data_IF_363050169962
#
_entry.id   IF_363050169962
#
_cell.length_a   1.000
_cell.length_b   1.000
_cell.length_c   1.000
_cell.angle_alpha   90.00
_cell.angle_beta   90.00
_cell.angle_gamma   90.00
#
_symmetry.space_group_name_H-M   'P 1'
#
loop_
_entity.id
_entity.type
_entity.pdbx_description
1 polymer ?
#
# COMPACT_ATOMS: atom_id res chain seq x y z
N UNK A 1 52.06 -52.30 61.05
CA UNK A 1 53.02 -51.60 61.32
C UNK A 1 52.27 -50.22 61.77
N UNK A 2 52.60 -49.42 62.17
CA UNK A 2 52.11 -47.96 63.14
C UNK A 2 50.91 -47.27 61.98
N UNK A 3 49.42 -46.69 62.68
CA UNK A 3 49.15 -45.65 63.26
C UNK A 3 49.24 -44.32 62.14
N UNK A 4 48.33 -43.78 62.52
CA UNK A 4 47.02 -43.39 63.01
C UNK A 4 46.70 -41.87 62.46
N UNK A 5 45.20 -41.76 62.69
CA UNK A 5 44.09 -40.79 62.57
C UNK A 5 44.12 -40.01 61.75
N UNK A 6 41.80 -40.42 61.41
CA UNK A 6 41.11 -39.53 61.07
C UNK A 6 41.09 -38.13 61.66
N UNK A 7 40.93 -36.91 60.62
CA UNK A 7 40.12 -36.12 61.69
C UNK A 7 39.11 -35.49 60.05
N UNK A 8 37.45 -35.64 60.81
CA UNK A 8 36.19 -35.28 60.05
C UNK A 8 35.89 -33.87 59.72
N UNK A 9 35.37 -33.13 58.93
CA UNK A 9 34.25 -32.29 58.64
C UNK A 9 34.18 -31.32 57.71
N UNK A 10 33.54 -30.68 56.92
CA UNK A 10 32.10 -31.04 56.88
C UNK A 10 31.71 -29.79 55.56
N UNK A 11 31.00 -30.55 54.92
CA UNK A 11 29.74 -29.24 54.24
C UNK A 11 29.88 -27.81 53.60
N UNK A 12 29.84 -28.21 51.50
CA UNK A 12 28.32 -27.54 51.55
C UNK A 12 28.39 -27.63 49.74
N UNK A 13 27.35 -27.53 49.76
CA UNK A 13 26.66 -27.61 47.92
C UNK A 13 27.53 -27.45 46.76
N UNK A 14 27.65 -27.28 45.67
CA UNK A 14 26.38 -27.66 44.77
C UNK A 14 27.72 -27.45 43.44
N UNK A 15 26.56 -28.41 42.43
CA UNK A 15 27.11 -28.82 41.66
C UNK A 15 26.95 -27.75 40.44
N UNK A 16 28.57 -27.37 39.86
CA UNK A 16 28.33 -26.98 38.30
C UNK A 16 28.61 -27.75 37.32
N UNK A 17 27.87 -28.48 36.29
CA UNK A 17 27.67 -28.72 35.41
C UNK A 17 28.14 -27.67 34.01
N UNK A 18 29.13 -28.20 33.31
CA UNK A 18 29.16 -27.03 31.66
C UNK A 18 29.12 -26.18 31.67
N UNK A 19 30.66 -25.92 30.68
CA UNK A 19 30.82 -24.92 29.33
C UNK A 19 31.31 -25.80 28.85
N UNK A 20 31.07 -26.60 27.84
CA UNK A 20 31.29 -26.82 26.40
C UNK A 20 31.72 -25.59 25.93
N UNK A 21 32.62 -25.29 24.79
CA UNK A 21 32.56 -24.45 24.05
C UNK A 21 31.93 -24.45 22.57
N UNK A 22 31.26 -23.21 22.09
CA UNK A 22 30.75 -23.27 21.30
C UNK A 22 30.99 -22.28 20.72
N UNK A 23 31.64 -22.39 19.08
CA UNK A 23 32.53 -21.54 18.31
C UNK A 23 31.67 -20.47 17.78
N UNK A 24 32.78 -19.50 17.38
CA UNK A 24 32.19 -18.38 16.73
C UNK A 24 31.83 -18.75 15.11
N UNK A 25 30.66 -18.39 14.94
CA UNK A 25 30.14 -18.71 13.53
C UNK A 25 29.35 -16.82 13.28
N UNK A 26 30.00 -16.32 12.12
CA UNK A 26 29.70 -15.49 11.46
C UNK A 26 28.81 -15.82 10.52
N UNK A 27 27.66 -15.33 10.21
CA UNK A 27 26.23 -14.88 9.74
C UNK A 27 25.30 -14.18 10.24
N UNK A 28 25.44 -12.62 10.45
CA UNK A 28 24.18 -12.13 10.53
C UNK A 28 23.16 -11.87 9.69
N UNK A 29 22.49 -12.51 8.88
CA UNK A 29 21.97 -12.43 7.95
C UNK A 29 20.55 -11.47 8.15
N UNK A 30 21.02 -9.85 7.40
CA UNK A 30 19.84 -9.07 6.84
C UNK A 30 19.19 -8.80 8.09
N UNK A 31 19.58 -8.05 8.72
CA UNK A 31 18.58 -7.16 9.44
C UNK A 31 18.85 -5.80 8.74
N UNK A 32 17.86 -5.40 7.68
CA UNK A 32 17.65 -4.57 7.19
C UNK A 32 17.19 -3.42 8.17
N UNK A 33 18.55 -2.07 7.82
CA UNK A 33 18.04 -1.55 8.54
C UNK A 33 17.15 -0.69 8.13
N UNK A 34 16.19 -0.35 8.77
CA UNK A 34 14.80 0.09 8.55
C UNK A 34 14.87 1.51 8.97
N UNK A 35 14.80 2.09 7.28
CA UNK A 35 14.98 3.82 7.06
C UNK A 35 13.77 4.10 7.43
N UNK A 36 13.58 5.01 8.67
CA UNK A 36 13.19 5.87 9.43
C UNK A 36 13.11 7.54 8.37
N UNK A 37 12.21 7.85 8.37
CA UNK A 37 11.69 9.31 7.45
C UNK A 37 11.43 10.00 7.52
N UNK A 38 10.75 10.06 8.68
CA UNK A 38 9.76 11.07 9.35
C UNK A 38 10.59 12.53 9.32
N UNK A 39 9.23 13.41 9.40
CA UNK A 39 9.24 14.98 9.43
C UNK A 39 9.06 15.14 7.77
N UNK A 40 9.73 16.45 7.39
CA UNK A 40 9.30 17.38 6.06
C UNK A 40 10.77 17.27 5.18
N UNK A 41 10.64 16.66 4.20
CA UNK A 41 11.45 17.15 2.63
C UNK A 41 10.71 17.49 1.35
N UNK A 42 10.44 18.24 1.66
CA UNK A 42 9.57 19.11 0.50
C UNK A 42 10.55 19.37 -0.68
N UNK A 43 10.09 18.88 -1.79
CA UNK A 43 11.08 19.02 -3.04
C UNK A 43 12.29 18.36 -2.99
N UNK A 44 12.77 17.55 -2.42
CA UNK A 44 14.00 16.23 -2.19
C UNK A 44 13.87 15.86 -3.17
N UNK A 45 15.34 15.47 -3.29
CA UNK A 45 15.89 14.70 -4.24
C UNK A 45 16.39 13.37 -3.90
N UNK A 46 15.51 12.45 -4.08
CA UNK A 46 15.37 10.81 -3.79
C UNK A 46 15.71 9.62 -5.01
N UNK A 47 15.81 9.98 -6.09
CA UNK A 47 15.69 9.51 -7.14
C UNK A 47 16.79 8.41 -7.02
N UNK A 48 16.24 6.91 -7.95
CA UNK A 48 17.21 5.73 -7.66
C UNK A 48 17.67 5.43 -6.04
N UNK A 49 17.46 6.14 -4.97
CA UNK A 49 17.62 5.57 -3.87
C UNK A 49 17.06 4.29 -3.74
N UNK A 50 17.62 3.74 -2.82
CA UNK A 50 17.17 2.11 -1.66
C UNK A 50 16.74 2.61 -0.81
N UNK A 51 15.34 2.43 -0.64
CA UNK A 51 14.74 2.74 0.26
C UNK A 51 13.23 1.74 0.25
N UNK A 52 14.23 0.34 0.42
CA UNK A 52 12.97 -0.92 0.95
C UNK A 52 12.94 -0.50 1.97
N UNK A 53 11.51 -1.37 2.83
CA UNK A 53 10.86 -1.08 3.96
C UNK A 53 11.31 0.39 4.60
N UNK A 54 11.49 1.25 3.81
CA UNK A 54 11.79 2.19 4.55
C UNK A 54 10.58 3.13 5.21
N UNK A 55 10.10 4.04 6.10
CA UNK A 55 9.16 4.44 7.00
C UNK A 55 8.72 6.08 6.92
N UNK A 56 7.80 6.59 6.18
CA UNK A 56 7.58 8.27 5.96
C UNK A 56 6.14 8.32 6.66
N UNK A 57 5.91 7.45 7.55
CA UNK A 57 4.51 8.21 8.16
C UNK A 57 4.86 9.29 9.43
N UNK A 58 3.44 9.88 8.65
CA UNK A 58 2.85 11.38 8.90
C UNK A 58 3.71 12.38 8.01
N UNK A 59 4.84 12.11 7.61
CA UNK A 59 5.81 13.25 6.70
C UNK A 59 5.54 13.86 5.46
N UNK A 60 5.88 14.52 5.27
CA UNK A 60 5.62 16.03 4.25
C UNK A 60 6.69 15.41 3.17
N UNK A 61 6.43 14.99 1.88
CA UNK A 61 7.35 14.82 0.88
C UNK A 61 6.67 15.20 -0.22
N UNK A 62 6.13 16.25 0.01
CA UNK A 62 5.32 16.94 -1.21
C UNK A 62 6.75 17.36 -2.53
N UNK A 63 6.27 17.30 -3.47
CA UNK A 63 7.04 17.89 -4.72
C UNK A 63 8.43 16.91 -4.93
N UNK A 64 8.38 15.94 -3.84
CA UNK A 64 10.17 15.26 -3.76
C UNK A 64 9.98 14.70 -5.12
N UNK A 65 11.63 14.57 -5.76
CA UNK A 65 11.62 13.38 -6.64
C UNK A 65 12.14 11.83 -6.74
N UNK A 66 11.23 11.19 -6.93
CA UNK A 66 11.65 9.44 -6.14
C UNK A 66 11.86 8.45 -7.37
N UNK A 67 12.25 9.12 -8.63
CA UNK A 67 12.13 8.41 -9.92
C UNK A 67 12.99 7.65 -10.06
N UNK A 68 12.28 6.36 -10.24
CA UNK A 68 13.48 4.69 -10.04
C UNK A 68 14.07 4.79 -8.90
N UNK A 69 13.12 5.24 -7.46
CA UNK A 69 13.26 4.54 -6.29
C UNK A 69 12.80 3.29 -5.91
N UNK A 70 14.12 2.35 -5.12
CA UNK A 70 13.21 0.92 -4.45
C UNK A 70 12.65 1.31 -3.51
N UNK A 71 11.10 1.50 -3.29
CA UNK A 71 10.64 1.52 -2.41
C UNK A 71 9.62 0.44 -1.70
N UNK A 72 10.18 -0.89 -2.47
CA UNK A 72 9.39 -2.21 -1.95
C UNK A 72 9.01 -2.12 -0.37
N UNK A 73 7.92 -2.53 0.15
CA UNK A 73 7.53 -2.41 1.28
C UNK A 73 7.95 -1.40 2.27
N UNK A 74 7.69 -0.35 1.34
CA UNK A 74 7.58 1.08 2.19
C UNK A 74 6.75 1.09 2.37
N UNK A 75 6.52 2.32 4.20
CA UNK A 75 5.15 2.70 4.58
C UNK A 75 4.97 4.18 4.50
N UNK A 76 3.82 4.48 3.92
CA UNK A 76 3.73 5.98 3.50
C UNK A 76 2.39 6.06 4.33
N UNK A 77 2.71 5.59 5.32
CA UNK A 77 0.81 6.13 6.44
C UNK A 77 0.62 6.97 6.74
N UNK A 78 0.01 7.91 6.36
CA UNK A 78 -0.69 9.45 6.45
C UNK A 78 0.13 10.45 6.03
N UNK A 79 0.92 9.88 5.39
CA UNK A 79 2.33 10.79 4.43
C UNK A 79 1.66 11.71 3.35
N UNK A 80 2.04 13.20 3.04
CA UNK A 80 1.54 13.85 2.05
C UNK A 80 3.17 13.84 1.01
N UNK A 81 2.90 13.42 -0.04
CA UNK A 81 3.51 13.40 -1.06
C UNK A 81 2.90 14.06 -2.67
N UNK A 82 2.01 14.76 -2.01
CA UNK A 82 1.13 16.02 -3.22
C UNK A 82 1.98 16.48 -4.28
N UNK A 83 1.75 16.36 -5.64
CA UNK A 83 2.68 16.68 -6.64
C UNK A 83 3.98 15.98 -7.18
N UNK A 84 4.94 14.63 -5.89
CA UNK A 84 5.75 13.61 -5.87
C UNK A 84 5.94 13.17 -7.29
N UNK A 85 7.30 13.21 -7.72
CA UNK A 85 7.31 12.29 -9.33
C UNK A 85 7.85 10.82 -9.23
N UNK A 86 6.93 9.95 -8.80
CA UNK A 86 7.73 8.27 -8.43
C UNK A 86 7.45 7.60 -9.80
N UNK A 87 7.95 8.24 -10.83
CA UNK A 87 8.28 7.94 -12.15
C UNK A 87 9.17 6.37 -11.89
N UNK A 88 8.52 5.47 -12.60
CA UNK A 88 9.35 3.78 -12.43
C UNK A 88 9.96 3.48 -11.35
N UNK A 89 9.27 4.29 -10.56
CA UNK A 89 9.45 3.39 -8.59
C UNK A 89 9.39 2.25 -8.70
N UNK A 90 9.86 1.64 -8.01
CA UNK A 90 9.62 0.48 -7.76
C UNK A 90 8.90 -0.01 -6.35
N UNK A 91 7.85 0.42 -5.83
CA UNK A 91 6.42 0.17 -4.65
C UNK A 91 5.62 -0.78 -4.49
N UNK A 92 6.41 -2.44 -5.19
CA UNK A 92 5.27 -3.49 -5.24
C UNK A 92 5.81 -3.54 -3.30
N UNK A 93 4.53 -3.85 -2.85
CA UNK A 93 3.91 -4.40 -1.58
C UNK A 93 4.12 -3.20 -0.95
N UNK A 94 4.23 -2.01 -1.03
CA UNK A 94 4.19 -0.90 -0.18
C UNK A 94 2.89 -0.65 0.60
N UNK A 95 2.58 0.30 1.87
CA UNK A 95 1.62 0.30 2.40
C UNK A 95 1.27 2.01 2.34
N UNK A 96 0.22 2.25 1.73
CA UNK A 96 -0.01 3.49 1.27
C UNK A 96 -1.40 4.28 1.82
N UNK A 97 -2.14 3.40 3.15
CA UNK A 97 -3.24 3.72 3.81
C UNK A 97 -3.06 4.89 3.84
N UNK A 98 -3.83 6.15 3.66
CA UNK A 98 -4.31 7.32 4.14
C UNK A 98 -3.04 8.26 3.83
N UNK A 99 -2.27 7.76 2.82
CA UNK A 99 -1.27 8.75 2.26
C UNK A 99 -2.08 9.80 0.98
N UNK A 100 -0.96 11.24 0.90
CA UNK A 100 -1.65 11.73 0.14
C UNK A 100 -0.69 11.74 -1.36
N UNK A 101 -1.57 11.23 -2.21
CA UNK A 101 -0.77 11.32 -3.67
C UNK A 101 -1.51 12.40 -5.00
N UNK A 102 -2.10 13.57 -4.44
CA UNK A 102 -2.92 13.98 -5.18
C UNK A 102 -1.68 14.52 -6.22
N UNK A 103 -2.08 14.93 -7.65
CA UNK A 103 -1.42 15.29 -8.43
C UNK A 103 0.22 14.46 -8.52
N UNK A 104 0.36 13.34 -8.28
CA UNK A 104 1.48 12.74 -8.06
C UNK A 104 1.60 11.89 -9.38
N UNK A 105 2.71 12.09 -9.41
CA UNK A 105 3.17 11.45 -11.25
C UNK A 105 3.97 9.78 -10.86
N UNK A 106 3.16 8.73 -11.30
CA UNK A 106 3.31 7.80 -11.38
C UNK A 106 3.94 6.63 -12.75
N UNK A 107 4.10 7.86 -13.78
CA UNK A 107 3.77 6.69 -15.02
C UNK A 107 5.16 5.86 -15.11
N UNK A 108 5.10 4.77 -15.54
CA UNK A 108 5.22 3.26 -15.73
C UNK A 108 5.67 2.89 -14.22
N UNK A 109 5.37 3.09 -13.01
CA UNK A 109 5.80 2.79 -11.55
C UNK A 109 5.07 1.22 -11.60
N UNK A 110 5.66 0.76 -10.11
CA UNK A 110 5.18 -0.81 -10.14
C UNK A 110 4.36 -0.93 -8.87
N UNK A 111 3.05 -0.67 -9.23
CA UNK A 111 2.44 -0.94 -7.89
C UNK A 111 0.99 -1.86 -7.66
N UNK A 112 1.83 -3.28 -8.25
CA UNK A 112 1.09 -4.55 -7.43
C UNK A 112 1.18 -4.91 -6.31
N UNK A 113 0.32 -5.46 -5.87
CA UNK A 113 0.06 -5.78 -4.36
C UNK A 113 0.16 -4.82 -3.42
N UNK A 114 -0.27 -3.73 -3.49
CA UNK A 114 -0.29 -2.51 -2.27
C UNK A 114 -1.15 -2.68 -1.59
N UNK A 115 -1.26 -1.56 -0.26
CA UNK A 115 -2.17 -1.64 0.38
C UNK A 115 -2.42 0.00 0.18
N UNK A 116 -3.81 0.28 -0.16
CA UNK A 116 -3.64 1.73 -0.47
C UNK A 116 -5.25 2.16 0.21
N UNK A 117 -5.87 1.59 0.84
CA UNK A 117 -7.09 1.91 1.85
C UNK A 117 -7.14 3.58 2.32
N UNK A 118 -8.40 3.86 1.56
CA UNK A 118 -8.03 5.70 1.89
C UNK A 118 -7.33 6.30 1.24
N UNK A 119 -6.11 6.07 0.57
CA UNK A 119 -5.47 6.65 -0.04
C UNK A 119 -5.99 7.83 -1.35
N UNK A 120 -5.13 8.87 -1.30
CA UNK A 120 -5.73 9.98 -2.04
C UNK A 120 -4.84 10.22 -3.42
N UNK A 121 -5.20 9.86 -4.77
CA UNK A 121 -4.43 9.77 -5.77
C UNK A 121 -5.57 10.77 -7.23
N UNK A 122 -6.22 11.40 -6.21
CA UNK A 122 -6.61 12.67 -6.99
C UNK A 122 -6.25 13.11 -8.17
N UNK A 123 -6.26 13.30 -9.51
CA UNK A 123 -5.41 14.29 -10.80
C UNK A 123 -4.14 13.24 -10.64
N UNK A 124 -3.95 12.78 -10.57
CA UNK A 124 -2.42 11.75 -10.19
C UNK A 124 -2.47 11.03 -12.07
N UNK A 125 -0.95 10.81 -11.91
CA UNK A 125 -0.78 10.40 -13.04
C UNK A 125 -0.26 9.26 -13.30
N UNK A 126 -1.61 8.07 -13.47
CA UNK A 126 -1.40 6.91 -13.32
C UNK A 126 -1.23 5.47 -14.66
N UNK A 127 -0.57 6.51 -15.68
CA UNK A 127 -1.06 6.54 -17.23
C UNK A 127 0.19 4.40 -16.71
N UNK A 128 -0.49 3.69 -17.46
CA UNK A 128 0.71 2.17 -17.70
C UNK A 128 0.89 1.93 -16.40
N UNK A 129 0.55 2.05 -15.08
CA UNK A 129 0.93 1.71 -13.82
C UNK A 129 0.51 0.20 -13.89
N UNK A 130 0.53 -0.17 -13.04
CA UNK A 130 0.31 -2.14 -12.51
C UNK A 130 0.11 -1.73 -11.18
N UNK A 131 -1.29 -1.67 -11.06
CA UNK A 131 -2.23 -2.14 -9.41
C UNK A 131 -2.61 -3.47 -9.11
N UNK A 132 -2.47 -4.52 -10.54
CA UNK A 132 -2.81 -5.39 -9.89
C UNK A 132 -2.52 -6.12 -8.70
N UNK A 133 -4.10 -6.99 -7.77
CA UNK A 133 -4.31 -7.09 -7.13
C UNK A 133 -3.69 -6.31 -5.96
N UNK A 134 -4.05 -5.12 -5.97
CA UNK A 134 -3.84 -4.04 -4.94
C UNK A 134 -4.99 -3.90 -4.08
N UNK A 135 -5.31 -3.87 -2.83
CA UNK A 135 -6.56 -2.82 -1.97
C UNK A 135 -6.20 -1.70 -1.85
N UNK A 136 -7.46 -1.08 -2.70
CA UNK A 136 -8.01 0.22 -3.04
C UNK A 136 -8.89 1.06 -2.44
N UNK A 137 -9.89 0.20 -1.12
CA UNK A 137 -11.09 0.74 -0.59
C UNK A 137 -11.07 1.42 -0.34
N UNK A 138 -11.84 2.33 -0.82
CA UNK A 138 -12.35 4.06 -0.75
C UNK A 138 -10.98 4.99 -1.17
N UNK A 139 -10.15 4.59 -1.89
CA UNK A 139 -9.19 5.05 -2.35
C UNK A 139 -10.08 6.32 -3.16
N UNK A 140 -9.47 7.50 -3.40
CA UNK A 140 -9.73 8.87 -4.49
C UNK A 140 -8.99 8.44 -5.29
N UNK A 141 -9.58 8.25 -6.56
CA UNK A 141 -9.11 8.41 -8.30
C UNK A 141 -9.72 9.76 -8.70
N UNK A 142 -10.27 10.86 -8.51
CA UNK A 142 -10.83 11.75 -9.03
C UNK A 142 -10.17 12.06 -10.01
N UNK A 143 -10.29 12.23 -11.20
CA UNK A 143 -9.97 13.28 -12.12
C UNK A 143 -8.03 12.18 -12.68
N UNK A 144 -7.92 11.74 -11.71
CA UNK A 144 -6.56 11.31 -12.37
C UNK A 144 -6.46 10.21 -13.38
N UNK A 145 -5.41 10.54 -14.29
CA UNK A 145 -5.12 9.56 -15.90
C UNK A 145 -4.61 8.08 -15.31
N UNK A 146 -5.38 6.91 -15.73
CA UNK A 146 -5.47 5.51 -15.44
C UNK A 146 -4.88 5.02 -17.16
N UNK A 147 -4.85 5.36 -17.88
CA UNK A 147 -4.84 5.30 -19.16
C UNK A 147 -3.87 4.03 -19.52
N UNK A 148 -4.29 2.55 -19.85
CA UNK A 148 -3.79 1.53 -19.91
C UNK A 148 -3.33 1.51 -18.67
N UNK A 149 -3.70 1.47 -17.33
CA UNK A 149 -3.07 0.85 -16.41
C UNK A 149 -3.98 -0.59 -16.13
N UNK A 150 -3.30 -1.28 -15.65
CA UNK A 150 -3.43 -2.85 -14.70
C UNK A 150 -4.15 -2.79 -13.52
N UNK A 151 -5.36 -2.79 -13.13
CA UNK A 151 -5.97 -2.95 -12.11
C UNK A 151 -7.06 -4.58 -11.95
N UNK A 152 -6.31 -5.46 -13.06
CA UNK A 152 -6.81 -6.52 -12.16
C UNK A 152 -6.55 -7.19 -11.27
N UNK A 153 -7.70 -8.19 -10.86
CA UNK A 153 -7.70 -8.78 -9.10
C UNK A 153 -7.61 -7.65 -8.23
N UNK A 154 -8.15 -6.59 -8.53
CA UNK A 154 -8.08 -5.32 -7.03
C UNK A 154 -9.01 -5.34 -6.37
N UNK A 155 -9.35 -4.55 -5.69
CA UNK A 155 -10.35 -4.19 -4.10
C UNK A 155 -10.29 -2.82 -4.57
N UNK A 156 -11.49 -2.43 -5.16
CA UNK A 156 -11.97 -0.71 -5.47
C UNK A 156 -13.36 -0.84 -4.73
N UNK A 157 -13.77 -1.25 -3.54
CA UNK A 157 -14.91 -1.34 -2.96
C UNK A 157 -14.85 0.68 -2.59
N UNK A 158 -16.21 1.03 -2.54
CA UNK A 158 -16.25 2.13 -2.23
C UNK A 158 -15.22 3.36 -2.66
N UNK A 159 -14.38 2.91 -3.68
CA UNK A 159 -13.54 4.04 -4.16
C UNK A 159 -14.27 5.32 -5.25
N UNK A 160 -13.49 6.30 -5.38
CA UNK A 160 -13.68 7.62 -6.12
C UNK A 160 -12.96 7.13 -7.58
N UNK A 161 -13.48 7.24 -8.47
CA UNK A 161 -12.98 7.09 -9.90
C UNK A 161 -14.14 8.23 -10.87
N UNK A 162 -14.77 8.89 -10.13
CA UNK A 162 -14.95 10.08 -10.33
C UNK A 162 -14.17 10.80 -11.68
N UNK A 163 -14.64 10.81 -13.17
CA UNK A 163 -14.22 11.85 -13.86
C UNK A 163 -12.62 11.31 -14.41
N UNK A 164 -12.16 10.20 -14.09
CA UNK A 164 -10.86 9.67 -14.78
C UNK A 164 -11.13 9.53 -15.82
N UNK A 165 -9.62 9.01 -16.44
CA UNK A 165 -9.23 8.91 -17.66
C UNK A 165 -8.62 7.11 -17.85
N UNK A 166 -9.22 6.28 -17.89
CA UNK A 166 -9.21 4.85 -17.81
C UNK A 166 -9.30 4.34 -19.02
N UNK A 167 -8.72 4.97 -19.99
CA UNK A 167 -8.75 4.63 -21.69
C UNK A 167 -8.30 3.18 -21.62
N UNK A 168 -8.44 2.02 -22.10
CA UNK A 168 -7.47 0.24 -22.26
C UNK A 168 -7.04 -0.05 -20.95
N UNK A 169 -7.68 0.43 -20.27
CA UNK A 169 -7.33 0.05 -18.65
C UNK A 169 -7.98 -1.34 -18.39
N UNK A 170 -7.23 -2.25 -18.03
CA UNK A 170 -7.74 -3.89 -17.40
C UNK A 170 -8.24 -3.32 -15.46
N UNK A 171 -9.15 -4.02 -15.81
CA UNK A 171 -10.54 -4.43 -14.39
C UNK A 171 -10.92 -5.60 -14.40
N UNK A 172 -10.03 -6.60 -15.09
CA UNK A 172 -10.69 -7.72 -15.10
C UNK A 172 -10.54 -8.72 -13.77
N UNK A 173 -11.85 -9.22 -13.24
CA UNK A 173 -11.63 -9.64 -12.15
C UNK A 173 -11.64 -8.43 -10.77
N UNK A 174 -11.84 -7.53 -11.18
CA UNK A 174 -11.30 -6.36 -9.74
C UNK A 174 -12.91 -6.32 -9.12
N UNK A 175 -13.03 -5.87 -7.58
CA UNK A 175 -14.51 -5.29 -7.32
C UNK A 175 -14.58 -3.79 -6.77
N UNK A 176 -15.37 -3.70 -7.97
CA UNK A 176 -15.97 -2.06 -7.84
C UNK A 176 -16.98 -1.76 -7.32
N UNK A 177 -17.55 -2.77 -6.35
CA UNK A 177 -18.53 -2.50 -5.49
C UNK A 177 -18.88 -1.41 -5.06
N UNK A 178 -19.96 -0.76 -4.55
CA UNK A 178 -20.25 0.40 -3.78
C UNK A 178 -19.77 1.44 -4.53
N UNK A 179 -18.39 1.67 -5.94
CA UNK A 179 -17.59 2.54 -6.21
C UNK A 179 -18.40 3.69 -6.77
N UNK A 180 -17.70 5.26 -7.21
CA UNK A 180 -17.87 6.11 -7.81
C UNK A 180 -17.39 6.46 -8.82
N UNK A 181 -17.98 6.15 -10.56
CA UNK A 181 -17.36 6.07 -11.65
C UNK A 181 -17.99 7.11 -12.61
N UNK A 182 -18.73 7.75 -12.10
CA UNK A 182 -19.44 8.45 -12.79
C UNK A 182 -18.35 9.74 -13.64
N UNK A 183 -18.68 10.01 -14.29
CA UNK A 183 -18.28 10.98 -16.09
C UNK A 183 -16.63 10.30 -16.03
N UNK A 184 -16.60 9.21 -15.90
CA UNK A 184 -15.36 8.61 -16.62
C UNK A 184 -14.87 8.13 -17.76
N UNK A 185 -13.82 8.16 -18.52
CA UNK A 185 -13.98 7.65 -19.83
C UNK A 185 -13.16 6.23 -19.59
N UNK A 186 -14.15 5.28 -20.30
CA UNK A 186 -13.48 3.96 -19.48
C UNK A 186 -13.34 2.98 -21.19
N UNK A 187 -13.40 4.21 -22.33
CA UNK A 187 -12.84 3.39 -23.75
C UNK A 187 -11.93 2.16 -24.30
N UNK A 188 -12.56 1.48 -24.53
CA UNK A 188 -11.88 0.52 -24.66
C UNK A 188 -11.06 -0.47 -23.44
N UNK A 189 -11.50 -0.22 -21.75
CA UNK A 189 -11.26 -1.39 -21.13
C UNK A 189 -11.72 -2.54 -20.91
N UNK A 190 -11.05 -3.28 -20.83
CA UNK A 190 -11.37 -4.67 -19.93
C UNK A 190 -12.29 -4.36 -18.58
N UNK A 191 -13.74 -4.88 -18.18
CA UNK A 191 -14.49 -5.26 -16.72
C UNK A 191 -14.97 -6.64 -16.90
N UNK A 192 -13.88 -7.64 -17.61
CA UNK A 192 -14.49 -9.41 -17.22
C UNK A 192 -14.34 -9.29 -16.02
N UNK A 193 -15.36 -10.17 -15.19
CA UNK A 193 -15.43 -10.85 -14.25
C UNK A 193 -15.69 -9.82 -13.30
N UNK A 194 -16.06 -8.37 -13.47
CA UNK A 194 -15.83 -7.34 -12.47
C UNK A 194 -16.91 -7.51 -11.65
N UNK A 195 -17.13 -6.40 -10.66
CA UNK A 195 -18.33 -6.63 -9.40
C UNK A 195 -18.22 -5.17 -9.38
N UNK A 196 -19.58 -4.72 -10.38
CA UNK A 196 -19.81 -3.63 -9.74
C UNK A 196 -21.53 -3.47 -8.95
N UNK A 197 -21.72 -4.06 -8.16
CA UNK A 197 -22.48 -4.10 -7.25
C UNK A 197 -23.04 -2.32 -6.59
N UNK A 198 -23.72 -2.30 -6.79
CA UNK A 198 -24.64 -1.00 -6.35
C UNK A 198 -23.60 0.72 -6.72
N UNK A 199 -23.21 0.14 -7.69
CA UNK A 199 -21.98 1.15 -7.86
C UNK A 199 -22.65 2.26 -8.91
N UNK A 200 -22.24 3.31 -9.25
CA UNK A 200 -22.53 4.49 -9.80
C UNK A 200 -21.49 4.70 -11.27
N UNK A 201 -22.38 4.76 -12.42
CA UNK A 201 -21.59 4.59 -13.46
C UNK A 201 -21.91 5.97 -14.79
N UNK A 202 -22.63 6.79 -13.68
CA UNK A 202 -23.77 8.14 -14.97
C UNK A 202 -22.65 8.69 -15.60
N UNK A 203 -23.03 8.81 -16.73
CA UNK A 203 -22.43 9.42 -17.72
C UNK A 203 -21.38 9.18 -17.68
N UNK A 204 -20.60 8.23 -17.68
CA UNK A 204 -19.64 7.31 -17.95
C UNK A 204 -19.49 6.93 -19.54
N UNK A 205 -18.18 7.27 -20.12
CA UNK A 205 -18.17 6.23 -21.52
C UNK A 205 -17.34 4.77 -21.38
N UNK A 206 -18.43 4.04 -22.14
CA UNK A 206 -17.57 2.45 -22.24
C UNK A 206 -17.49 2.42 -23.47
N UNK A 207 -17.34 3.26 -24.89
CA UNK A 207 -17.60 2.48 -26.19
C UNK A 207 -16.30 1.46 -25.99
N UNK A 208 -16.77 0.44 -26.15
CA UNK A 208 -15.70 -0.94 -26.54
C UNK A 208 -15.37 -1.38 -25.69
N UNK A 209 -15.64 -0.68 -24.40
CA UNK A 209 -15.40 -1.74 -23.47
C UNK A 209 -15.94 -3.16 -23.56
N UNK A 210 -15.48 -4.23 -22.61
CA UNK A 210 -15.69 -5.34 -22.18
C UNK A 210 -16.06 -6.00 -21.19
N UNK A 211 -17.26 -6.30 -21.14
CA UNK A 211 -18.20 -6.82 -19.93
C UNK A 211 -18.72 -7.75 -19.77
N UNK A 212 -18.01 -9.12 -20.32
CA UNK A 212 -18.04 -10.60 -20.16
C UNK A 212 -17.95 -10.68 -18.89
N UNK A 213 -19.09 -11.89 -18.28
CA UNK A 213 -19.05 -11.92 -16.82
C UNK A 213 -19.39 -11.06 -15.88
N UNK A 214 -19.50 -9.71 -16.56
CA UNK A 214 -19.29 -8.69 -14.90
C UNK A 214 -20.76 -8.44 -14.00
N UNK A 215 -20.54 -8.83 -13.28
CA UNK A 215 -21.88 -8.46 -12.41
C UNK A 215 -22.49 -6.53 -12.04
N UNK A 216 -23.32 -6.05 -12.43
CA UNK A 216 -24.18 -5.35 -12.90
C UNK A 216 -25.45 -5.12 -12.00
N UNK A 217 -25.68 -5.50 -10.71
CA UNK A 217 -26.34 -5.72 -10.42
C UNK A 217 -26.62 -4.31 -9.38
N UNK A 218 -27.79 -3.40 -9.55
CA UNK A 218 -28.44 -2.66 -8.70
C UNK A 218 -27.26 -1.31 -9.31
N UNK A 219 -26.56 -1.18 -10.38
CA UNK A 219 -25.47 -0.54 -10.95
C UNK A 219 -26.67 0.66 -11.46
N UNK A 220 -26.06 1.86 -11.17
CA UNK A 220 -26.68 3.10 -11.66
C UNK A 220 -25.49 3.64 -13.29
N UNK A 221 -26.44 2.84 -14.18
CA UNK A 221 -25.99 3.39 -15.61
C UNK A 221 -26.56 4.99 -16.09
N UNK A 222 -27.24 6.05 -15.57
CA UNK A 222 -27.79 6.94 -15.86
C UNK A 222 -27.46 8.01 -16.84
N UNK A 223 -26.89 8.06 -17.92
CA UNK A 223 -26.54 8.92 -19.25
C UNK A 223 -25.33 8.11 -19.17
N UNK A 224 -25.06 6.92 -19.17
CA UNK A 224 -23.82 6.42 -19.32
C UNK A 224 -23.97 5.78 -21.21
N UNK A 225 -22.48 5.88 -21.95
CA UNK A 225 -22.44 5.45 -23.38
C UNK A 225 -22.01 3.97 -23.16
N UNK A 226 -22.81 2.78 -23.55
CA UNK A 226 -22.62 1.34 -23.54
C UNK A 226 -22.55 1.02 -25.19
N UNK A 227 -22.86 2.13 -26.40
CA UNK A 227 -23.38 1.40 -27.04
C UNK A 227 -22.80 0.78 -27.59
N UNK A 228 -21.18 0.36 -27.86
CA UNK A 228 -20.20 -0.45 -28.58
C UNK A 228 -19.69 -1.24 -27.42
N UNK A 229 -20.25 -1.52 -26.13
CA UNK A 229 -19.89 -2.14 -25.25
C UNK A 229 -19.91 -3.71 -25.91
N UNK A 230 -19.04 -4.52 -25.26
CA UNK A 230 -18.83 -6.44 -25.81
C UNK A 230 -19.49 -6.83 -24.62
N UNK A 231 -19.95 -8.07 -24.94
CA UNK A 231 -20.32 -9.01 -23.70
C UNK A 231 -21.29 -8.56 -22.75
N UNK A 232 -22.39 -7.62 -22.85
CA UNK A 232 -23.33 -7.33 -22.25
C UNK A 232 -24.61 -8.63 -22.57
N UNK A 233 -25.13 -8.61 -21.86
CA UNK A 233 -26.24 -9.25 -22.01
C UNK A 233 -27.52 -9.01 -21.28
N UNK A 234 -28.28 -9.13 -21.43
CA UNK A 234 -30.07 -8.65 -21.01
C UNK A 234 -30.12 -8.74 -19.46
N UNK A 235 -29.65 -10.24 -18.51
CA UNK A 235 -29.72 -10.61 -17.37
C UNK A 235 -28.96 -9.43 -16.69
N UNK A 236 -27.66 -8.55 -17.10
CA UNK A 236 -26.36 -8.15 -16.49
C UNK A 236 -27.37 -6.81 -16.41
N UNK A 237 -28.05 -6.36 -17.09
CA UNK A 237 -29.26 -4.92 -17.32
C UNK A 237 -30.49 -5.19 -16.64
N UNK A 238 -30.98 -6.33 -16.74
CA UNK A 238 -32.19 -5.95 -15.99
C UNK A 238 -32.30 -5.73 -14.33
N UNK A 239 -30.79 -6.19 -13.54
CA UNK A 239 -30.37 -6.01 -12.43
C UNK A 239 -29.98 -4.25 -12.01
N UNK A 240 -29.82 -3.75 -13.54
CA UNK A 240 -29.16 -2.62 -13.30
C UNK A 240 -30.28 -1.39 -13.49
N UNK A 241 -29.61 -0.06 -13.60
CA UNK A 241 -30.93 0.72 -13.64
C UNK A 241 -30.66 1.67 -14.91
N UNK A 242 -30.88 2.36 -16.05
CA UNK A 242 -30.82 3.75 -16.22
C UNK A 242 -31.19 4.76 -16.97
N UNK A 243 -31.67 5.41 -17.40
CA UNK A 243 -32.15 6.81 -18.03
C UNK A 243 -32.89 6.83 -19.35
N UNK A 244 -33.48 7.96 -20.12
CA UNK A 244 -33.65 7.93 -21.26
C UNK A 244 -32.31 8.72 -21.71
N UNK A 245 -31.06 8.72 -21.46
CA UNK A 245 -29.66 9.24 -21.55
C UNK A 245 -28.98 7.84 -21.79
N UNK A 246 -29.37 6.81 -21.24
CA UNK A 246 -28.42 5.92 -21.77
C UNK A 246 -28.40 5.52 -22.41
N UNK A 247 -27.50 5.04 -23.02
CA UNK A 247 -27.04 4.41 -24.68
C UNK A 247 -26.56 3.04 -24.39
N UNK A 248 -27.24 2.07 -24.90
CA UNK A 248 -27.13 0.45 -24.87
C UNK A 248 -26.58 0.58 -26.05
N UNK A 249 -25.88 -1.27 -26.69
CA UNK A 249 -25.99 -1.89 -28.05
C UNK A 249 -27.18 -2.30 -28.43
N UNK A 250 -27.34 -2.53 -29.57
CA UNK A 250 -28.30 -2.96 -29.92
C UNK A 250 -29.10 -4.29 -29.47
N UNK A 251 -30.13 -4.26 -29.60
CA UNK A 251 -31.50 -5.24 -28.63
C UNK A 251 -31.52 -5.40 -27.70
N UNK A 252 -30.73 -4.60 -26.69
CA UNK A 252 -30.34 -4.68 -25.41
C UNK A 252 -31.32 -3.50 -24.72
N UNK A 253 -31.74 -3.49 -23.56
CA UNK A 253 -33.01 -2.51 -22.67
C UNK A 253 -32.61 -2.40 -21.58
N UNK A 254 -32.51 -1.32 -20.47
CA UNK A 254 -32.94 -1.07 -19.40
C UNK A 254 -33.67 -0.46 -18.99
N UNK A 255 -34.16 -0.51 -17.29
CA UNK A 255 -35.11 -0.50 -16.54
C UNK A 255 -34.73 0.80 -16.19
N UNK A 256 -35.63 2.53 -16.14
CA UNK A 256 -35.26 3.55 -15.87
C UNK A 256 -35.06 3.34 -14.00
N UNK A 257 -34.10 3.92 -14.04
CA UNK A 257 -34.09 4.14 -12.34
C UNK A 257 -35.05 4.83 -10.72
N UNK A 258 -35.76 4.21 -11.01
CA UNK A 258 -36.88 4.57 -9.99
C UNK A 258 -36.12 5.01 -8.62
N UNK A 259 -36.34 6.94 -8.47
CA UNK A 259 -35.83 7.75 -7.09
C UNK A 259 -34.83 8.07 -7.55
N UNK A 260 -34.21 8.91 -6.91
CA UNK A 260 -33.23 9.98 -6.65
C UNK A 260 -31.83 8.86 -6.17
N UNK A 261 -31.52 7.62 -6.03
CA UNK A 261 -30.90 6.72 -5.07
C UNK A 261 -29.61 7.66 -5.60
N UNK A 262 -29.45 8.89 -4.62
CA UNK A 262 -28.62 9.31 -4.29
C UNK A 262 -27.47 8.64 -3.22
N UNK A 263 -26.63 8.14 -3.83
CA UNK A 263 -25.23 7.63 -3.33
C UNK A 263 -24.55 8.64 -2.62
N UNK A 264 -24.56 9.23 -1.67
CA UNK A 264 -23.86 10.17 -1.26
C UNK A 264 -22.66 9.76 -0.56
N UNK A 265 -21.70 9.28 -1.42
CA UNK A 265 -20.44 9.72 -0.45
C UNK A 265 -20.52 10.92 0.49
N UNK A 266 -20.65 10.45 1.61
CA UNK A 266 -21.50 12.03 2.42
C UNK A 266 -19.76 12.26 3.05
N UNK A 267 -19.64 13.88 2.81
CA UNK A 267 -18.74 14.34 3.46
C UNK A 267 -18.04 13.86 5.12
N UNK A 268 -19.49 12.92 5.37
CA UNK A 268 -18.99 12.29 6.76
C UNK A 268 -18.38 10.69 6.28
N UNK A 269 -18.08 10.22 5.61
CA UNK A 269 -17.30 9.59 4.78
C UNK A 269 -15.80 9.52 5.16
N UNK A 270 -15.67 10.85 4.02
CA UNK A 270 -14.17 11.71 3.80
C UNK A 270 -13.97 12.31 5.32
N UNK A 271 -14.84 12.30 6.08
CA UNK A 271 -14.34 12.56 7.73
C UNK A 271 -14.15 11.69 8.48
N UNK A 272 -14.66 10.37 7.92
CA UNK A 272 -14.72 9.11 8.88
C UNK A 272 -12.91 8.55 8.73
N UNK A 273 -12.87 8.88 7.17
CA UNK A 273 -11.71 8.30 6.44
C UNK A 273 -10.88 8.85 6.71
N UNK A 274 -10.68 10.22 6.81
CA UNK A 274 -9.92 11.64 7.44
C UNK A 274 -9.50 11.08 8.85
N UNK A 275 -10.46 11.13 9.29
CA UNK A 275 -10.58 10.63 11.28
C UNK A 275 -9.84 9.23 11.42
N UNK A 276 -10.54 8.05 10.68
CA UNK A 276 -9.80 6.80 11.09
C UNK A 276 -8.34 6.66 10.02
N UNK A 277 -7.73 7.67 9.38
CA UNK A 277 -6.56 7.47 9.07
C UNK A 277 -5.30 8.24 9.85
N UNK A 278 -6.26 9.68 10.97
CA UNK A 278 -5.54 10.31 11.97
C UNK A 278 -5.69 9.13 12.92
N UNK A 279 -6.80 8.54 13.42
CA UNK A 279 -6.54 7.88 14.89
C UNK A 279 -5.25 6.52 14.58
N UNK A 280 -5.41 6.25 13.28
CA UNK A 280 -4.23 4.51 13.15
C UNK A 280 -3.43 5.06 12.67
N UNK A 281 -3.02 6.78 12.64
CA UNK A 281 -1.37 7.53 12.62
C UNK A 281 -1.15 7.63 14.00
N UNK A 282 -2.00 7.70 14.97
CA UNK A 282 -1.64 8.13 16.35
C UNK A 282 -1.49 6.64 17.01
N UNK A 283 -2.51 5.90 16.79
CA UNK A 283 -2.17 4.45 17.11
C UNK A 283 -0.65 3.84 16.50
N UNK A 284 -0.20 3.94 15.48
CA UNK A 284 1.15 3.42 14.54
C UNK A 284 2.25 4.34 14.97
N UNK A 285 2.09 5.82 15.77
CA UNK A 285 2.68 6.65 16.15
C UNK A 285 3.12 5.86 18.00
N UNK A 286 2.06 5.46 18.41
CA UNK A 286 2.04 4.77 19.78
C UNK A 286 3.31 3.65 19.62
N UNK A 287 3.20 2.79 18.54
CA UNK A 287 3.37 1.70 18.14
C UNK A 287 5.23 2.37 18.20
N UNK A 288 5.24 3.08 17.06
CA UNK A 288 6.76 3.39 17.08
C UNK A 288 7.94 3.95 17.93
N UNK A 289 6.72 5.23 19.17
CA UNK A 289 7.35 5.45 20.38
C UNK A 289 7.70 4.38 21.25
N UNK A 290 6.64 3.18 21.84
CA UNK A 290 6.95 1.98 22.18
C UNK A 290 8.19 0.93 21.98
N UNK A 291 8.25 1.20 20.85
CA UNK A 291 9.37 0.66 20.20
C UNK A 291 10.63 1.27 20.42
N UNK A 292 10.85 2.50 20.21
CA UNK A 292 11.95 3.07 20.54
C UNK A 292 12.73 3.41 22.11
N UNK A 293 10.88 3.35 23.17
CA UNK A 293 11.38 2.39 24.37
C UNK A 293 11.99 1.60 24.22
N UNK A 294 11.34 0.78 24.05
CA UNK A 294 12.02 -0.99 23.79
C UNK A 294 13.99 -0.94 23.71
N UNK A 295 14.12 -0.24 22.42
CA UNK A 295 15.34 0.03 21.92
C UNK A 295 16.68 1.03 23.00
N UNK A 296 15.95 1.74 23.80
CA UNK A 296 16.43 2.88 24.71
C UNK A 296 17.14 1.78 26.20
N UNK A 297 16.72 1.09 26.18
CA UNK A 297 17.40 0.09 27.38
C UNK A 297 18.67 0.02 27.47
N UNK A 298 19.87 0.28 28.01
CA UNK A 298 21.19 0.34 28.20
C UNK A 298 21.65 -1.31 28.07
N UNK A 299 22.88 -1.75 27.22
CA UNK A 299 22.98 -2.64 26.74
C UNK A 299 23.93 -2.96 28.31
N UNK A 300 24.18 -3.95 28.46
CA UNK A 300 25.20 -4.47 29.89
C UNK A 300 26.35 -4.41 29.52
N UNK A 301 26.94 -3.89 30.67
CA UNK A 301 28.59 -3.38 30.53
C UNK A 301 29.47 -4.05 29.82
N UNK A 302 30.10 -3.34 29.09
CA UNK A 302 31.15 -4.39 28.68
C UNK A 302 31.96 -5.28 29.27
N UNK A 303 31.88 -6.24 29.57
CA UNK A 303 33.01 -7.36 29.97
C UNK A 303 34.47 -6.42 30.36
N UNK A 304 35.15 -6.81 31.54
CA UNK A 304 36.25 -6.21 31.68
C UNK A 304 37.50 -6.55 30.56
N UNK A 305 37.97 -5.33 30.30
CA UNK A 305 39.21 -5.85 28.98
C UNK A 305 40.04 -6.88 30.04
N UNK A 306 40.55 -7.52 28.83
CA UNK A 306 41.62 -8.78 28.92
C UNK A 306 42.67 -7.96 29.44
N UNK A 307 43.45 -8.61 30.39
CA UNK A 307 45.06 -8.13 30.65
C UNK A 307 46.06 -8.04 29.60
N UNK A 308 46.65 -6.87 29.71
CA UNK A 308 47.70 -6.93 28.42
C UNK A 308 48.79 -7.44 28.67
N UNK A 309 49.40 -8.47 27.34
CA UNK A 309 50.26 -9.34 27.46
C UNK A 309 51.86 -8.78 27.86
N UNK A 310 52.67 -9.64 28.58
CA UNK A 310 53.86 -8.76 29.14
C UNK A 310 54.44 -8.20 27.92
N UNK A 311 54.87 -7.21 28.32
CA UNK A 311 56.12 -6.75 27.23
C UNK A 311 57.50 -7.37 26.84
N UNK A 312 57.79 -7.14 25.94
CA UNK A 312 59.05 -8.40 25.73
C UNK A 312 60.50 -7.61 26.34
N UNK A 313 61.52 -8.89 26.64
CA UNK A 313 62.41 -8.26 27.45
C UNK A 313 63.49 -7.40 26.87
N UNK A 314 63.85 -6.48 27.25
CA UNK A 314 65.18 -5.42 27.04
C UNK A 314 66.22 -5.84 26.69
N UNK A 315 66.61 -6.83 25.52
CA UNK A 315 67.98 -6.81 25.08
C UNK A 315 68.86 -5.89 25.37
N UNK A 316 70.24 -6.76 26.50
CA UNK A 316 71.12 -5.66 27.02
C UNK A 316 71.94 -5.43 26.27
N UNK A 317 72.45 -5.23 25.07
CA UNK A 317 73.95 -4.61 24.26
C UNK A 317 74.89 -3.88 25.15
N UNK A 318 75.82 -5.35 25.10
CA UNK A 318 76.96 -5.39 25.76
C UNK A 318 77.73 -3.80 27.19
#
# INVERSE_FOLDING_TARGET
MSRLRITLAALSLALSAMAHQAYAGVEDKDVARMISLGGACVSCELSGRKLTGARFTGANYAKANLIGADLRGASFFGSNFTGADLSRADMRGAEMRGAGFAHAVFTDARLSGIESSGANFAAADLGRVDLSSSELHGASFQGANLERANLSSSELIGANLQGVNARGANFSSSELNASNMSGGNYERASFRDAEFTSSILRGAIFNGADFRGADLSNANLGGADLSNARGLDQDQLDEACGDGATRLPRGLTVRNCSGNVRVRVSSSFERAQAEAARAQVEAHRAEIEAAARLAAVPRPPKPPRAPAPPKPARELNN
#
